data_IF_867530063949
#
_entry.id   IF_867530063949
#
_cell.length_a   1.000
_cell.length_b   1.000
_cell.length_c   1.000
_cell.angle_alpha   90.00
_cell.angle_beta   90.00
_cell.angle_gamma   90.00
#
_symmetry.space_group_name_H-M   'P 1'
#
loop_
_entity.id
_entity.type
_entity.pdbx_description
1 polymer ?
#
# COMPACT_ATOMS: atom_id res chain seq x y z
N UNK A 1 -16.33 -17.16 1.36
CA UNK A 1 -15.34 -17.54 0.01
C UNK A 1 -14.57 -16.34 0.78
N UNK A 2 -12.96 -17.24 0.97
CA UNK A 2 -11.87 -15.98 1.14
C UNK A 2 -11.51 -15.30 0.21
N UNK A 3 -12.28 -13.79 0.97
CA UNK A 3 -12.27 -12.61 0.35
C UNK A 3 -10.24 -12.65 -0.04
N UNK A 4 -9.85 -12.50 -1.16
CA UNK A 4 -8.33 -12.15 -1.57
C UNK A 4 -7.51 -11.35 -0.61
N UNK A 5 -6.43 -12.15 0.37
CA UNK A 5 -5.85 -11.56 0.98
C UNK A 5 -4.76 -10.97 0.47
N UNK A 6 -4.74 -10.84 -0.89
CA UNK A 6 -3.21 -10.30 -1.21
C UNK A 6 -3.79 -9.83 -2.54
N UNK A 7 -3.69 -8.53 -3.11
CA UNK A 7 -3.03 -8.14 -4.38
C UNK A 7 -1.93 -7.23 -4.57
N UNK A 8 -1.85 -7.01 -5.66
CA UNK A 8 -0.59 -6.14 -6.45
C UNK A 8 -1.34 -4.80 -7.44
N UNK A 9 -1.02 -3.74 -7.13
CA UNK A 9 -0.70 -2.53 -8.07
C UNK A 9 0.41 -2.08 -9.14
N UNK A 10 0.26 -2.18 -10.28
CA UNK A 10 1.34 -1.09 -10.87
C UNK A 10 1.43 0.22 -10.97
N UNK A 11 2.39 1.33 -9.98
CA UNK A 11 1.61 2.74 -9.77
C UNK A 11 3.18 3.15 -10.33
N UNK A 12 2.88 4.56 -10.43
CA UNK A 12 4.56 5.46 -11.58
C UNK A 12 4.61 5.86 -9.91
N UNK A 13 5.37 5.76 -9.45
CA UNK A 13 6.39 6.26 -8.06
C UNK A 13 8.03 6.59 -8.90
N UNK A 14 7.61 8.35 -8.69
CA UNK A 14 9.40 8.80 -9.03
C UNK A 14 9.17 8.83 -10.47
N UNK A 15 10.40 8.22 -10.91
CA UNK A 15 10.55 8.22 -12.73
C UNK A 15 10.04 6.72 -13.32
N UNK A 16 9.18 5.97 -12.44
CA UNK A 16 9.26 4.50 -12.62
C UNK A 16 8.34 4.07 -12.46
N UNK A 17 7.56 3.03 -13.68
CA UNK A 17 6.91 2.02 -12.76
C UNK A 17 7.08 1.34 -11.72
N UNK A 18 6.59 0.86 -10.56
CA UNK A 18 6.80 0.02 -9.60
C UNK A 18 6.01 -1.52 -9.42
N UNK A 19 6.09 -2.23 -8.90
CA UNK A 19 4.55 -2.83 -8.75
C UNK A 19 4.95 -2.99 -7.01
N UNK A 20 3.69 -2.78 -6.58
CA UNK A 20 3.42 -2.47 -5.08
C UNK A 20 2.27 -3.80 -4.70
N UNK A 21 3.11 -3.99 -3.60
CA UNK A 21 2.31 -5.65 -3.18
C UNK A 21 1.66 -5.48 -1.91
N UNK A 22 0.32 -5.84 -2.02
CA UNK A 22 -0.62 -5.57 -0.87
C UNK A 22 -0.91 -6.68 0.05
N UNK A 23 -0.63 -7.03 1.16
CA UNK A 23 -1.39 -8.39 2.01
C UNK A 23 -2.04 -7.13 3.12
N UNK A 24 -3.07 -8.07 3.34
CA UNK A 24 -4.12 -7.89 4.38
C UNK A 24 -3.73 -8.49 5.63
N UNK A 25 -3.61 -7.68 6.41
CA UNK A 25 -3.30 -7.59 8.04
C UNK A 25 -4.45 -7.90 8.91
N UNK A 26 -4.79 -9.19 9.06
CA UNK A 26 -5.70 -9.47 10.48
C UNK A 26 -5.22 -8.48 12.07
N UNK A 27 -5.44 -7.43 12.35
CA UNK A 27 -5.15 -6.68 13.36
C UNK A 27 -6.45 -6.41 14.08
N UNK A 28 -7.43 -7.03 14.74
CA UNK A 28 -8.47 -7.37 15.45
C UNK A 28 -9.56 -6.77 14.65
N UNK A 29 -10.21 -5.78 14.93
CA UNK A 29 -11.24 -5.11 14.43
C UNK A 29 -10.96 -4.24 12.82
N UNK A 30 -9.41 -3.65 13.40
CA UNK A 30 -8.75 -2.93 12.28
C UNK A 30 -8.51 -3.20 10.99
N UNK A 31 -8.82 -3.03 9.71
CA UNK A 31 -8.42 -3.21 8.75
C UNK A 31 -6.87 -2.60 8.48
N UNK A 32 -6.28 -3.38 7.87
CA UNK A 32 -4.64 -2.70 8.09
C UNK A 32 -3.83 -3.25 6.44
N UNK A 33 -2.99 -2.92 5.75
CA UNK A 33 -2.37 -3.43 4.62
C UNK A 33 -0.73 -3.63 4.69
N UNK A 34 -0.12 -4.44 4.49
CA UNK A 34 1.44 -4.53 4.92
C UNK A 34 1.52 -4.18 2.73
N UNK A 35 2.24 -2.53 3.02
CA UNK A 35 2.85 -2.94 1.33
C UNK A 35 3.96 -3.32 1.64
N UNK A 36 4.59 -3.89 0.26
CA UNK A 36 6.16 -4.01 0.15
C UNK A 36 6.37 -3.69 -1.83
N UNK A 37 7.25 -3.07 -1.86
CA UNK A 37 7.82 -2.88 -2.92
C UNK A 37 9.41 -2.55 -3.09
N UNK A 38 10.09 -3.13 -3.98
CA UNK A 38 11.66 -3.17 -4.57
C UNK A 38 12.12 -1.62 -4.82
N UNK A 39 12.76 -1.18 -4.06
CA UNK A 39 13.95 0.00 -4.71
C UNK A 39 14.75 -0.41 -5.85
N UNK A 40 15.94 0.52 -6.16
CA UNK A 40 16.49 0.50 -7.15
C UNK A 40 17.38 -0.06 -7.37
N UNK A 41 17.58 -0.85 -5.76
CA UNK A 41 18.93 -2.09 -5.86
C UNK A 41 18.31 -3.25 -5.90
N UNK A 42 16.95 -2.96 -5.47
CA UNK A 42 16.62 -4.41 -5.14
C UNK A 42 16.02 -5.07 -3.93
N UNK A 43 16.22 -3.49 -3.26
CA UNK A 43 15.91 -4.01 -1.87
C UNK A 43 14.17 -3.84 -1.58
N UNK A 44 13.84 -4.49 -0.45
CA UNK A 44 12.20 -4.35 -0.38
C UNK A 44 12.28 -3.06 0.68
N UNK A 45 11.31 -2.69 0.19
CA UNK A 45 10.53 -1.08 1.14
C UNK A 45 9.23 -2.09 1.58
N UNK A 46 9.08 -1.85 2.77
CA UNK A 46 7.70 -2.65 3.61
C UNK A 46 7.19 -1.70 4.48
N UNK A 47 6.12 -1.42 4.48
CA UNK A 47 5.41 -0.22 4.90
C UNK A 47 3.90 -0.84 5.38
N UNK A 48 3.08 0.07 6.29
CA UNK A 48 1.66 -0.52 6.56
C UNK A 48 0.98 0.94 5.84
N UNK A 49 -0.05 0.65 5.61
CA UNK A 49 -1.79 1.19 5.36
C UNK A 49 -2.46 0.85 6.35
N UNK A 50 -2.85 2.01 7.00
CA UNK A 50 -3.72 2.09 7.67
C UNK A 50 -5.05 3.44 7.34
N UNK A 51 -6.16 2.97 7.71
CA UNK A 51 -7.59 3.57 7.44
C UNK A 51 -7.20 4.59 8.50
N UNK A 52 -7.68 6.28 8.09
CA UNK A 52 -8.33 7.27 8.38
C UNK A 52 -9.56 7.01 8.57
N UNK A 53 -9.81 8.44 9.98
CA UNK A 53 -10.92 8.93 9.85
C UNK A 53 -12.36 8.79 9.13
N UNK A 54 -11.79 9.96 7.63
CA UNK A 54 -12.65 9.78 6.52
C UNK A 54 -12.64 8.50 5.44
N UNK A 55 -11.86 7.96 5.93
CA UNK A 55 -11.88 6.14 5.04
C UNK A 55 -10.86 6.59 4.36
N UNK A 56 -9.88 7.30 4.13
CA UNK A 56 -8.65 7.19 3.12
C UNK A 56 -7.60 6.36 3.96
N UNK A 57 -6.69 6.12 3.16
CA UNK A 57 -5.82 5.18 3.60
C UNK A 57 -4.15 5.70 3.30
N UNK A 58 -3.59 6.19 4.58
CA UNK A 58 -2.23 6.98 4.45
C UNK A 58 -1.10 5.38 5.54
N UNK A 59 0.29 6.00 4.85
CA UNK A 59 1.31 5.48 5.45
C UNK A 59 1.83 5.48 6.63
N UNK A 60 1.88 4.46 7.14
CA UNK A 60 2.21 4.42 8.70
C UNK A 60 3.86 4.08 9.22
N UNK A 61 4.74 4.85 8.28
CA UNK A 61 5.99 4.42 8.67
C UNK A 61 6.53 5.71 8.67
N UNK A 62 7.82 6.02 9.33
CA UNK A 62 8.42 7.40 10.43
C UNK A 62 9.16 7.71 9.25
N UNK A 63 9.84 7.16 8.06
CA UNK A 63 10.95 6.93 7.27
C UNK A 63 10.76 6.55 6.10
N UNK A 64 10.14 7.03 4.67
CA UNK A 64 10.02 6.50 3.72
C UNK A 64 10.17 6.90 2.50
N UNK A 65 11.11 6.57 1.51
CA UNK A 65 11.35 7.57 0.42
C UNK A 65 10.54 8.38 -0.20
N UNK A 66 10.94 9.71 -0.51
CA UNK A 66 10.02 10.44 -0.97
C UNK A 66 8.93 9.81 -2.13
N UNK A 67 9.45 9.17 -2.90
CA UNK A 67 8.78 8.91 -4.24
C UNK A 67 7.59 7.97 -3.75
N UNK A 68 8.09 6.84 -2.42
CA UNK A 68 6.70 5.96 -1.96
C UNK A 68 5.48 7.53 -1.37
N UNK A 69 5.94 8.40 -0.45
CA UNK A 69 4.93 9.22 -0.02
C UNK A 69 3.93 9.81 -1.42
N UNK A 70 5.58 10.50 -2.31
CA UNK A 70 4.45 10.88 -3.40
C UNK A 70 3.23 10.25 -3.79
N UNK A 71 3.31 8.66 -4.15
CA UNK A 71 2.55 8.20 -4.39
C UNK A 71 1.42 7.71 -3.44
N UNK A 72 1.21 7.92 -2.14
CA UNK A 72 0.23 7.79 -1.29
C UNK A 72 -1.05 7.60 -1.80
N UNK A 73 -1.62 9.12 -2.14
CA UNK A 73 -2.74 8.89 -3.00
C UNK A 73 -3.17 7.62 -3.82
N UNK A 74 -2.10 8.02 -4.60
CA UNK A 74 -2.21 6.12 -5.50
C UNK A 74 -2.46 4.65 -4.88
N UNK A 75 -1.43 4.59 -3.43
CA UNK A 75 -2.22 3.60 -3.14
C UNK A 75 -3.12 3.21 -2.08
N UNK A 76 -3.73 4.68 -1.78
CA UNK A 76 -5.10 4.95 -1.12
C UNK A 76 -6.17 4.66 -2.17
N UNK A 77 -6.11 5.16 -3.43
CA UNK A 77 -7.34 4.55 -4.38
C UNK A 77 -7.08 3.51 -5.03
N UNK A 78 -5.44 2.40 -4.65
CA UNK A 78 -5.64 1.18 -5.37
C UNK A 78 -6.32 -0.22 -4.39
N UNK A 79 -5.97 0.52 -3.13
CA UNK A 79 -6.80 -0.02 -1.96
C UNK A 79 -8.55 -0.37 -2.01
N UNK A 80 -8.78 1.10 -2.10
CA UNK A 80 -10.60 1.12 -1.75
C UNK A 80 -10.75 0.67 -3.69
N UNK A 81 -10.52 0.72 -4.33
CA UNK A 81 -10.60 0.05 -5.58
C UNK A 81 -10.67 -1.43 -5.83
N UNK A 82 -9.49 -2.00 -4.59
CA UNK A 82 -9.75 -3.66 -4.24
C UNK A 82 -10.61 -4.15 -3.22
N UNK A 83 -10.98 -3.19 -2.43
CA UNK A 83 -11.73 -2.86 -1.64
C UNK A 83 -13.68 -3.10 -1.87
N UNK A 84 -13.86 -2.63 -3.38
CA UNK A 84 -15.33 -2.44 -4.44
C UNK A 84 -15.44 -3.86 -4.87
N UNK A 85 -14.14 -4.07 -5.06
CA UNK A 85 -14.33 -5.49 -5.78
C UNK A 85 -14.69 -7.03 -5.00
#
# INVERSE_FOLDING_TARGET
MSRNIYFSRIIKAGDRQREFNFRRLPVGDELRYEVDVPDDRGQRICFVMQRGPEGHWHTDAPQLPNWVIDAESKLDGAIREHLEH
#
